data_IF_238176604941
#
_entry.id   IF_238176604941
#
_cell.length_a   1.000
_cell.length_b   1.000
_cell.length_c   1.000
_cell.angle_alpha   90.00
_cell.angle_beta   90.00
_cell.angle_gamma   90.00
#
_symmetry.space_group_name_H-M   'P 1'
#
loop_
_entity.id
_entity.type
_entity.pdbx_description
1 polymer ?
#
# COMPACT_ATOMS: atom_id res chain seq x y z
N UNK A 1 9.23 43.28 64.48
CA UNK A 1 8.85 43.18 63.22
C UNK A 1 8.94 42.36 61.97
N UNK A 2 10.16 42.08 61.65
CA UNK A 2 11.16 41.50 60.36
C UNK A 2 11.12 39.79 60.86
N UNK A 3 11.25 39.47 61.76
CA UNK A 3 11.05 38.22 62.47
C UNK A 3 9.22 37.45 61.85
N UNK A 4 8.86 38.93 62.25
CA UNK A 4 7.61 37.81 62.44
C UNK A 4 6.70 37.70 61.04
N UNK A 5 7.17 38.72 60.14
CA UNK A 5 6.87 38.47 58.85
C UNK A 5 7.85 37.52 58.10
N UNK A 6 8.61 37.56 58.34
CA UNK A 6 9.46 35.82 58.21
C UNK A 6 8.95 34.61 58.14
N UNK A 7 8.57 34.34 59.27
CA UNK A 7 7.79 33.33 59.87
C UNK A 7 6.22 32.96 59.07
N UNK A 8 5.67 34.07 59.13
CA UNK A 8 4.15 34.25 58.17
C UNK A 8 4.86 33.91 56.86
N UNK A 9 5.75 34.34 56.36
CA UNK A 9 5.85 34.39 55.07
C UNK A 9 6.40 32.39 54.85
N UNK A 10 7.19 31.85 55.68
CA UNK A 10 7.58 30.53 55.79
C UNK A 10 6.32 29.33 56.03
N UNK A 11 5.57 29.90 57.07
CA UNK A 11 4.26 29.06 57.51
C UNK A 11 3.24 29.26 56.13
N UNK A 12 3.08 30.34 54.97
CA UNK A 12 2.13 30.30 53.93
C UNK A 12 2.91 29.83 52.96
N UNK A 13 3.99 29.52 52.70
CA UNK A 13 4.93 28.49 51.48
C UNK A 13 4.48 26.90 51.94
N UNK A 14 4.83 26.76 53.39
CA UNK A 14 4.81 25.75 53.91
C UNK A 14 3.36 25.10 53.14
N UNK A 15 2.14 25.82 53.92
CA UNK A 15 0.77 25.65 53.62
C UNK A 15 0.17 25.48 52.45
N UNK A 16 1.31 26.64 51.25
CA UNK A 16 0.75 25.88 49.93
C UNK A 16 1.45 24.49 49.58
N UNK A 17 2.91 24.58 49.56
CA UNK A 17 3.44 23.54 49.60
C UNK A 17 2.68 22.06 49.91
N UNK A 18 1.70 21.88 51.51
CA UNK A 18 0.91 21.10 51.84
C UNK A 18 -0.41 21.20 51.15
N UNK A 19 -0.89 22.02 50.59
CA UNK A 19 -2.07 22.12 49.96
C UNK A 19 -2.17 21.52 47.93
N UNK A 20 -1.00 21.87 47.50
CA UNK A 20 -0.68 21.20 46.30
C UNK A 20 -0.17 19.75 45.92
N UNK A 21 0.64 19.17 47.14
CA UNK A 21 0.42 18.12 47.23
C UNK A 21 -0.54 16.88 47.15
N UNK A 22 -1.70 17.94 48.10
CA UNK A 22 -2.84 17.66 48.17
C UNK A 22 -3.66 17.01 46.61
N UNK A 23 -3.40 18.31 46.11
CA UNK A 23 -4.13 18.16 44.79
C UNK A 23 -3.94 16.89 43.94
N UNK A 24 -2.46 16.36 44.20
CA UNK A 24 -2.23 15.37 42.92
C UNK A 24 -2.79 14.20 43.91
N UNK A 25 -3.07 13.66 45.09
CA UNK A 25 -3.85 13.17 46.26
C UNK A 25 -4.99 13.02 45.65
N UNK A 26 -5.58 13.80 45.36
CA UNK A 26 -7.48 14.07 45.03
C UNK A 26 -7.40 13.73 43.38
N UNK A 27 -6.37 14.07 42.43
CA UNK A 27 -6.50 13.39 41.35
C UNK A 27 -6.33 11.86 41.36
N UNK A 28 -5.18 11.07 42.22
CA UNK A 28 -5.00 10.08 42.51
C UNK A 28 -6.30 9.00 43.06
N UNK A 29 -7.00 9.90 44.10
CA UNK A 29 -8.30 9.96 44.13
C UNK A 29 -9.49 9.37 43.61
N UNK A 30 -9.93 10.69 42.45
CA UNK A 30 -10.29 10.53 41.54
C UNK A 30 -9.90 9.27 40.26
N UNK A 31 -8.65 9.38 40.03
CA UNK A 31 -8.55 8.19 39.43
C UNK A 31 -8.95 7.07 39.72
N UNK A 32 -8.61 6.55 40.85
CA UNK A 32 -8.98 5.27 41.96
C UNK A 32 -10.54 4.95 41.67
N UNK A 33 -11.49 5.63 42.27
CA UNK A 33 -12.95 6.34 42.22
C UNK A 33 -13.36 5.76 41.26
N UNK A 34 -12.91 6.24 39.93
CA UNK A 34 -13.13 6.29 38.37
C UNK A 34 -14.28 7.58 38.07
N UNK A 35 -13.91 8.79 39.18
CA UNK A 35 -14.31 10.14 38.70
C UNK A 35 -12.88 10.82 37.86
N UNK A 36 -12.91 10.43 36.95
CA UNK A 36 -12.04 10.75 35.71
C UNK A 36 -12.26 11.91 35.80
N UNK A 37 -13.12 12.84 35.41
CA UNK A 37 -13.56 14.51 34.94
C UNK A 37 -12.79 14.95 36.20
N UNK A 38 -13.36 14.68 37.42
CA UNK A 38 -12.53 15.82 38.64
C UNK A 38 -11.19 15.24 39.06
N UNK A 39 -10.33 14.33 38.90
CA UNK A 39 -9.06 13.57 38.64
C UNK A 39 -8.35 14.30 37.41
N UNK A 40 -8.71 14.52 35.94
CA UNK A 40 -8.30 15.74 35.34
C UNK A 40 -7.93 17.11 35.70
N UNK A 41 -9.16 17.73 36.13
CA UNK A 41 -9.25 19.28 36.40
C UNK A 41 -8.29 19.47 37.29
N UNK A 42 -7.91 18.33 38.53
CA UNK A 42 -7.13 18.52 39.65
C UNK A 42 -5.67 18.31 39.30
N UNK A 43 -5.10 17.82 38.43
CA UNK A 43 -3.72 17.25 37.73
C UNK A 43 -3.27 18.19 36.53
N UNK A 44 -4.22 18.64 35.68
CA UNK A 44 -4.47 19.85 35.16
C UNK A 44 -3.76 20.94 35.98
N UNK A 45 -4.44 21.49 37.70
CA UNK A 45 -3.81 22.46 38.17
C UNK A 45 -2.55 21.83 39.07
N UNK A 46 -2.24 20.67 39.13
CA UNK A 46 -1.06 20.20 39.55
C UNK A 46 0.00 20.87 38.62
N UNK A 47 -0.33 20.15 37.19
CA UNK A 47 0.86 20.16 36.24
C UNK A 47 1.10 21.77 35.78
N UNK A 48 0.64 22.67 36.46
CA UNK A 48 0.92 24.11 36.31
C UNK A 48 1.47 25.00 37.46
N UNK A 49 1.40 23.99 38.14
CA UNK A 49 2.10 24.53 39.63
C UNK A 49 3.50 24.76 40.29
N UNK A 50 4.18 25.57 40.33
CA UNK A 50 5.68 25.27 40.36
C UNK A 50 6.22 24.48 41.25
N UNK A 51 5.41 23.85 41.87
CA UNK A 51 6.08 23.18 43.18
C UNK A 51 5.69 21.60 42.48
N UNK A 52 4.88 21.71 41.97
CA UNK A 52 3.85 20.01 40.95
C UNK A 52 4.72 20.05 40.02
N UNK A 53 4.98 21.00 38.93
CA UNK A 53 5.37 20.50 37.41
C UNK A 53 6.52 20.22 37.57
N UNK A 54 7.42 20.44 38.30
CA UNK A 54 9.01 19.99 38.61
C UNK A 54 9.32 18.21 39.32
N UNK A 55 7.96 17.88 38.98
CA UNK A 55 7.85 16.34 39.70
C UNK A 55 7.65 15.25 38.81
N UNK A 56 8.33 14.60 38.05
CA UNK A 56 7.78 13.33 36.62
C UNK A 56 6.60 12.77 37.52
N UNK A 57 6.43 12.51 38.84
CA UNK A 57 5.19 11.70 38.90
C UNK A 57 4.10 12.17 38.86
N UNK A 58 4.01 13.70 38.54
CA UNK A 58 3.01 14.46 38.52
C UNK A 58 2.44 14.55 36.83
N UNK A 59 3.29 14.01 36.14
CA UNK A 59 3.14 13.80 34.93
C UNK A 59 2.48 12.13 34.66
N UNK A 60 2.89 11.55 35.35
CA UNK A 60 2.78 10.51 35.43
C UNK A 60 0.92 9.89 35.62
N UNK A 61 0.63 10.36 36.56
CA UNK A 61 -0.48 10.84 37.29
C UNK A 61 -1.43 11.30 36.11
N UNK A 62 -1.02 12.44 35.45
CA UNK A 62 -2.14 12.56 34.16
C UNK A 62 -2.04 11.71 33.10
N UNK A 63 -1.03 11.16 32.95
CA UNK A 63 -1.08 10.03 31.61
C UNK A 63 -1.82 8.74 31.70
N UNK A 64 -1.48 8.29 33.12
CA UNK A 64 -2.69 7.45 33.70
C UNK A 64 -4.31 7.99 33.29
N UNK A 65 -4.22 9.16 33.68
CA UNK A 65 -5.76 9.46 34.05
C UNK A 65 -6.36 9.90 32.53
N UNK A 66 -5.14 10.05 31.26
CA UNK A 66 -5.75 10.40 30.07
C UNK A 66 -6.01 9.07 29.03
N UNK A 67 -4.82 8.10 29.85
CA UNK A 67 -5.48 6.81 29.07
C UNK A 67 -6.49 5.74 29.94
N UNK A 68 -6.37 6.29 31.23
CA UNK A 68 -8.33 5.54 31.07
C UNK A 68 -9.10 6.27 31.08
N UNK A 69 -9.11 7.29 30.47
CA UNK A 69 -10.47 8.14 29.85
C UNK A 69 -10.61 7.65 28.76
N UNK A 70 -8.87 7.05 27.56
CA UNK A 70 -8.99 6.87 26.22
C UNK A 70 -9.83 5.36 25.94
N UNK A 71 -9.45 4.84 27.31
CA UNK A 71 -9.31 3.19 27.44
C UNK A 71 -11.42 2.97 27.25
N UNK A 72 -11.79 4.34 28.06
CA UNK A 72 -13.42 4.14 28.43
C UNK A 72 -14.63 4.75 27.20
N UNK A 73 -13.76 5.60 26.35
CA UNK A 73 -14.62 6.25 25.54
C UNK A 73 -14.69 5.11 24.37
N UNK A 74 -15.70 4.71 24.54
CA UNK A 74 -16.61 4.08 22.94
C UNK A 74 -16.78 4.56 21.94
N UNK A 75 -16.65 5.40 21.78
CA UNK A 75 -16.91 6.56 20.68
C UNK A 75 -16.40 6.35 19.56
N UNK A 76 -15.02 5.97 19.87
CA UNK A 76 -13.65 6.06 19.00
C UNK A 76 -13.39 6.73 17.89
N UNK A 77 -13.89 8.40 18.20
CA UNK A 77 -14.11 9.72 17.31
C UNK A 77 -12.36 9.84 17.29
N UNK A 78 -12.11 11.25 16.30
CA UNK A 78 -10.98 11.64 16.72
C UNK A 78 -10.85 12.83 17.98
N UNK A 79 -11.83 12.65 18.77
CA UNK A 79 -12.07 13.50 20.34
C UNK A 79 -11.29 12.05 21.28
N UNK A 80 -11.76 11.19 20.82
CA UNK A 80 -10.70 9.61 21.39
C UNK A 80 -9.53 9.41 21.10
N UNK A 81 -8.84 9.67 20.09
CA UNK A 81 -7.72 9.74 19.43
C UNK A 81 -6.91 11.00 19.68
N UNK A 82 -7.50 12.24 20.65
CA UNK A 82 -6.94 13.54 20.82
C UNK A 82 -6.53 12.79 22.30
N UNK A 83 -7.03 12.69 23.36
CA UNK A 83 -7.22 12.08 24.13
C UNK A 83 -5.65 11.39 24.42
N UNK A 84 -6.04 9.84 23.76
CA UNK A 84 -4.52 8.97 23.32
C UNK A 84 -3.38 9.80 23.03
N UNK A 85 -3.74 10.31 22.29
CA UNK A 85 -2.29 11.58 21.91
C UNK A 85 -1.83 12.14 23.05
N UNK A 86 -2.68 13.00 23.80
CA UNK A 86 -2.00 14.15 24.75
C UNK A 86 -1.50 12.56 26.22
N UNK A 87 -1.66 11.33 26.04
CA UNK A 87 -1.62 10.62 27.20
C UNK A 87 -0.55 10.21 26.75
N UNK A 88 -0.11 9.59 25.17
CA UNK A 88 1.38 9.37 24.74
C UNK A 88 1.92 10.85 25.23
N UNK A 89 1.97 11.88 24.85
CA UNK A 89 2.90 13.25 25.22
C UNK A 89 2.75 13.12 26.57
N UNK A 90 1.93 12.74 27.72
CA UNK A 90 2.48 13.26 28.60
C UNK A 90 3.26 11.53 29.30
N UNK A 91 3.09 10.84 29.11
CA UNK A 91 3.78 9.43 29.11
C UNK A 91 5.70 10.28 29.11
N UNK A 92 5.36 10.23 27.73
CA UNK A 92 6.70 10.53 27.14
C UNK A 92 7.22 11.95 28.28
N UNK A 93 6.86 13.37 28.62
CA UNK A 93 7.26 13.96 28.93
C UNK A 93 7.70 13.42 30.56
N UNK A 94 6.97 13.05 30.84
CA UNK A 94 7.08 11.93 32.36
C UNK A 94 8.34 11.14 32.52
N UNK A 95 8.79 10.82 31.69
CA UNK A 95 9.95 9.37 30.83
C UNK A 95 11.20 10.63 31.22
N UNK A 96 10.90 11.75 30.21
CA UNK A 96 11.98 12.74 30.44
C UNK A 96 12.46 13.45 31.35
N UNK A 97 11.53 13.94 32.23
CA UNK A 97 11.41 14.65 33.11
C UNK A 97 12.05 13.52 34.59
N UNK A 98 12.12 12.02 34.17
CA UNK A 98 13.08 10.93 34.88
C UNK A 98 14.49 11.08 34.10
N UNK A 99 14.58 11.44 33.78
CA UNK A 99 16.14 11.38 33.32
C UNK A 99 16.56 10.01 31.84
N UNK A 100 14.83 9.69 31.80
CA UNK A 100 14.68 8.91 30.49
C UNK A 100 15.53 7.54 30.52
N UNK A 101 15.22 7.46 31.86
CA UNK A 101 16.00 5.48 32.46
C UNK A 101 14.81 4.29 32.80
N UNK A 102 14.29 3.64 31.94
CA UNK A 102 13.53 2.58 32.38
C UNK A 102 13.67 1.59 33.74
N UNK A 103 15.08 2.21 34.35
CA UNK A 103 15.13 1.90 35.77
C UNK A 103 14.84 3.04 36.70
N UNK A 104 14.26 4.23 36.44
CA UNK A 104 14.03 5.02 37.33
C UNK A 104 13.08 4.15 37.96
N UNK A 105 12.29 5.39 39.12
CA UNK A 105 11.11 4.69 39.50
C UNK A 105 9.90 5.20 38.86
N UNK A 106 9.78 6.87 37.99
CA UNK A 106 8.62 6.67 37.10
C UNK A 106 9.08 5.79 35.84
N UNK A 107 10.13 5.67 35.30
CA UNK A 107 10.52 5.10 34.16
C UNK A 107 10.18 3.22 34.10
N UNK A 108 9.98 2.65 35.49
CA UNK A 108 9.26 1.54 35.79
C UNK A 108 7.72 1.50 35.24
N UNK A 109 6.81 2.51 36.22
CA UNK A 109 5.66 2.61 35.76
C UNK A 109 5.16 2.81 35.05
N UNK A 110 6.05 3.87 33.79
CA UNK A 110 6.23 4.80 32.49
C UNK A 110 5.67 3.02 31.79
N UNK A 111 6.66 2.10 31.71
CA UNK A 111 7.02 0.66 30.88
C UNK A 111 6.59 -0.66 31.85
N UNK A 112 5.33 -0.01 32.81
CA UNK A 112 5.22 -1.51 32.69
C UNK A 112 4.43 -2.41 32.64
N UNK A 113 4.59 -3.46 32.66
CA UNK A 113 4.10 -4.75 31.75
C UNK A 113 2.04 -4.81 32.17
N UNK A 114 1.58 -5.22 31.34
CA UNK A 114 0.38 -5.41 31.14
C UNK A 114 0.02 -6.73 32.04
N UNK A 115 -0.19 -6.51 33.32
CA UNK A 115 -0.65 -8.25 33.90
C UNK A 115 -2.45 -8.41 34.00
N UNK A 116 -2.24 -9.89 33.61
CA UNK A 116 -3.30 -10.13 33.28
C UNK A 116 -4.06 -10.63 34.23
N UNK A 117 -5.74 -9.87 34.75
CA UNK A 117 -7.09 -9.84 35.21
C UNK A 117 -6.36 -9.31 36.69
N UNK A 118 -5.77 -8.00 36.40
CA UNK A 118 -5.94 -6.94 37.50
C UNK A 118 -7.08 -5.95 37.45
N UNK A 119 -7.95 -6.09 37.96
CA UNK A 119 -9.05 -5.37 38.55
C UNK A 119 -8.85 -3.66 37.92
N UNK A 120 -9.95 -2.99 37.03
CA UNK A 120 -9.43 -1.81 36.24
C UNK A 120 -9.13 -0.55 37.53
N UNK A 121 -9.38 -0.31 38.73
CA UNK A 121 -9.07 0.24 39.71
C UNK A 121 -7.34 0.12 40.26
N UNK A 122 -6.84 -1.16 39.72
CA UNK A 122 -5.64 -1.66 40.25
C UNK A 122 -4.85 -1.43 39.38
N UNK A 123 -5.15 -1.19 37.73
CA UNK A 123 -4.50 -1.69 36.69
C UNK A 123 -3.62 -0.08 36.35
N UNK A 124 -2.23 -0.56 36.16
CA UNK A 124 -1.06 -0.07 36.46
C UNK A 124 -1.52 1.00 34.82
N UNK A 125 -2.03 1.39 34.61
CA UNK A 125 -2.47 2.48 32.93
C UNK A 125 -0.94 3.10 32.44
N UNK A 126 -0.29 1.97 32.07
CA UNK A 126 1.43 2.42 31.25
C UNK A 126 1.14 2.77 30.07
N UNK A 127 2.77 2.96 29.11
CA UNK A 127 2.69 3.19 27.97
C UNK A 127 2.25 2.11 27.06
N UNK A 128 2.58 0.55 27.71
CA UNK A 128 2.32 -0.43 26.98
C UNK A 128 0.57 -0.66 26.61
N UNK A 129 -0.01 -0.11 27.87
CA UNK A 129 -1.78 -0.25 28.22
C UNK A 129 -2.05 0.69 26.93
N UNK A 130 -1.63 1.65 26.97
CA UNK A 130 -2.06 2.80 26.01
C UNK A 130 -1.70 1.98 24.57
N UNK A 131 -0.83 1.52 24.16
CA UNK A 131 -0.03 0.87 22.89
C UNK A 131 -1.78 -0.65 22.64
N UNK A 132 -1.98 -1.01 23.52
CA UNK A 132 -2.73 -1.90 23.49
C UNK A 132 -4.11 -1.97 23.22
N UNK A 133 -4.50 -0.49 23.85
CA UNK A 133 -5.71 -0.20 23.92
C UNK A 133 -5.98 0.69 22.41
N UNK A 134 -5.06 1.32 22.18
CA UNK A 134 -4.94 2.07 20.30
C UNK A 134 -5.10 0.77 19.36
N UNK A 135 -4.28 0.10 19.39
CA UNK A 135 -4.55 -1.49 18.95
C UNK A 135 -5.75 -1.93 18.64
N UNK A 136 -6.34 -2.09 20.06
CA UNK A 136 -8.07 -2.77 19.83
C UNK A 136 -8.84 -1.66 19.25
N UNK A 137 -8.99 -0.58 19.73
CA UNK A 137 -9.39 0.60 18.97
C UNK A 137 -9.51 0.73 17.60
N UNK A 138 -8.08 0.62 16.55
CA UNK A 138 -7.75 0.17 15.29
C UNK A 138 -8.66 -0.92 14.92
N UNK A 139 -8.33 -1.89 15.57
CA UNK A 139 -9.21 -3.38 15.67
C UNK A 139 -10.62 -2.91 15.18
N UNK A 140 -11.63 -2.52 16.40
CA UNK A 140 -12.77 -2.43 16.31
C UNK A 140 -13.47 -1.58 15.48
N UNK A 141 -12.43 -0.29 14.89
CA UNK A 141 -13.00 1.13 13.79
C UNK A 141 -12.63 -0.32 12.04
N UNK A 142 -11.50 -0.80 12.17
CA UNK A 142 -11.53 -1.79 10.91
C UNK A 142 -12.77 -2.84 10.59
N UNK A 143 -13.25 -3.42 11.55
CA UNK A 143 -14.31 -4.23 11.65
C UNK A 143 -15.56 -3.69 11.51
N UNK A 144 -15.59 -2.44 11.57
CA UNK A 144 -17.17 -1.15 11.22
C UNK A 144 -16.68 -0.34 9.95
N UNK A 145 -15.47 -0.78 9.13
CA UNK A 145 -15.51 -0.28 7.78
C UNK A 145 -14.68 0.99 7.71
N UNK A 146 -14.38 1.39 8.86
CA UNK A 146 -13.85 2.73 8.93
C UNK A 146 -12.55 3.09 9.32
N UNK A 147 -11.97 2.61 7.85
CA UNK A 147 -10.46 2.66 7.44
C UNK A 147 -9.83 3.60 8.20
N UNK A 148 -9.96 5.02 7.97
CA UNK A 148 -9.32 6.22 8.65
C UNK A 148 -9.18 6.37 9.82
N UNK A 149 -9.95 5.89 10.68
CA UNK A 149 -10.08 5.86 12.38
C UNK A 149 -8.79 4.52 12.55
N UNK A 150 -9.59 3.54 12.05
CA UNK A 150 -8.24 2.51 11.71
C UNK A 150 -7.23 2.40 12.14
N UNK A 151 -6.51 3.55 10.87
CA UNK A 151 -5.24 3.62 10.37
C UNK A 151 -5.04 5.02 11.56
N UNK A 152 -5.75 5.73 12.13
CA UNK A 152 -5.36 7.05 13.02
C UNK A 152 -5.00 6.10 14.16
N UNK A 153 -5.68 4.76 14.65
CA UNK A 153 -5.32 4.23 16.09
C UNK A 153 -3.91 3.28 16.18
N UNK A 154 -4.10 3.12 14.66
CA UNK A 154 -2.72 2.23 14.85
C UNK A 154 -1.68 3.07 14.58
N UNK A 155 -1.46 3.91 13.78
CA UNK A 155 -0.82 5.21 13.99
C UNK A 155 -0.22 5.55 14.73
N UNK A 156 -1.09 5.91 16.02
CA UNK A 156 -0.73 5.96 17.33
C UNK A 156 -0.21 4.67 18.51
N UNK A 157 -0.15 3.42 17.69
CA UNK A 157 0.03 2.17 18.46
C UNK A 157 1.49 2.24 17.97
N UNK A 158 1.63 2.45 16.72
CA UNK A 158 2.58 2.86 15.75
C UNK A 158 4.04 3.52 16.64
N UNK A 159 3.51 4.86 16.64
CA UNK A 159 4.59 5.97 17.57
C UNK A 159 4.64 5.35 18.50
N UNK A 160 3.93 4.44 19.56
CA UNK A 160 4.39 4.18 20.87
C UNK A 160 5.52 2.83 20.78
N UNK A 161 5.31 1.82 19.92
CA UNK A 161 6.31 0.67 19.97
C UNK A 161 7.09 0.18 18.13
N UNK A 162 7.03 0.97 17.96
CA UNK A 162 8.63 0.94 16.55
C UNK A 162 9.03 -0.70 16.02
N UNK A 163 8.42 -1.04 16.98
CA UNK A 163 9.25 -2.74 17.05
C UNK A 163 8.21 -4.10 16.55
N UNK A 164 7.19 -3.39 16.36
CA UNK A 164 5.87 -3.95 16.37
C UNK A 164 5.65 -3.97 15.08
N UNK A 165 5.80 -5.37 14.19
CA UNK A 165 5.55 -5.54 12.61
C UNK A 165 4.42 -6.01 12.50
N UNK A 166 3.44 -6.24 13.65
CA UNK A 166 1.96 -6.24 12.93
C UNK A 166 1.31 -4.86 12.99
N UNK A 167 1.33 -4.06 14.23
CA UNK A 167 1.52 -2.42 14.15
C UNK A 167 1.33 -1.68 12.74
N UNK A 168 2.76 -1.86 12.65
CA UNK A 168 3.21 -1.57 11.08
C UNK A 168 2.64 -2.02 9.64
N UNK A 169 2.99 -3.02 10.04
CA UNK A 169 2.38 -4.06 8.59
C UNK A 169 0.78 -3.53 8.45
N UNK A 170 -0.10 -3.20 9.85
CA UNK A 170 -1.47 -2.88 9.29
C UNK A 170 -2.06 -1.18 9.01
N UNK A 171 -1.01 -0.54 9.75
CA UNK A 171 -0.79 0.63 9.94
C UNK A 171 -0.46 1.47 8.06
N UNK A 172 0.61 0.59 7.56
CA UNK A 172 0.82 0.96 6.45
C UNK A 172 0.17 0.38 5.20
N UNK A 173 -0.73 -0.57 5.29
CA UNK A 173 -1.32 -1.02 5.20
C UNK A 173 -2.79 -0.01 4.26
N UNK A 174 -3.56 -0.31 5.64
CA UNK A 174 -4.58 1.08 5.86
C UNK A 174 -4.21 2.41 5.15
N UNK A 175 -2.72 2.87 5.24
CA UNK A 175 -2.27 4.19 4.42
C UNK A 175 -2.17 3.77 3.55
N UNK A 176 -1.70 3.07 2.87
CA UNK A 176 -1.50 2.46 0.88
C UNK A 176 -3.31 2.50 0.69
N UNK A 177 -4.00 2.13 0.77
CA UNK A 177 -5.50 2.06 0.74
C UNK A 177 -6.09 2.86 0.84
N UNK A 178 -5.83 4.11 1.55
CA UNK A 178 -6.49 5.57 2.00
C UNK A 178 -5.51 6.46 0.72
N UNK A 179 -4.59 5.89 0.36
CA UNK A 179 -4.04 7.05 -0.77
C UNK A 179 -2.65 7.67 0.19
N UNK A 180 -2.44 7.60 1.68
CA UNK A 180 -1.60 8.17 1.87
C UNK A 180 -0.22 7.79 2.25
N UNK A 181 0.67 7.49 0.45
CA UNK A 181 1.38 7.35 0.98
C UNK A 181 2.99 7.63 1.22
N UNK A 182 2.97 8.51 2.01
CA UNK A 182 4.41 8.74 2.61
C UNK A 182 3.87 8.01 4.10
N UNK A 183 2.81 8.39 4.64
CA UNK A 183 2.59 7.86 5.86
C UNK A 183 2.54 5.87 5.65
N UNK A 184 1.84 5.65 4.57
CA UNK A 184 2.37 4.11 4.22
C UNK A 184 3.77 3.89 4.46
N UNK A 185 4.69 4.67 3.58
CA UNK A 185 6.30 4.36 3.55
C UNK A 185 7.13 4.71 4.60
N UNK A 186 6.41 5.36 5.75
CA UNK A 186 7.07 5.51 6.63
C UNK A 186 6.74 4.47 7.77
N UNK A 187 5.71 3.62 7.51
CA UNK A 187 5.31 2.40 8.55
C UNK A 187 6.19 0.93 7.88
N UNK A 188 6.00 1.04 6.91
CA UNK A 188 7.09 -0.30 6.04
C UNK A 188 8.22 0.01 6.10
N UNK A 189 8.57 1.63 6.42
CA UNK A 189 10.19 1.48 6.52
C UNK A 189 11.08 1.05 8.08
N UNK A 190 9.44 1.24 8.77
CA UNK A 190 9.94 0.69 10.19
C UNK A 190 10.19 -1.13 10.18
N UNK A 191 9.37 -1.71 9.18
CA UNK A 191 9.77 -3.00 8.99
C UNK A 191 11.03 -3.52 8.15
N UNK A 192 11.72 -2.88 7.97
CA UNK A 192 13.07 -3.13 7.25
C UNK A 192 13.83 -2.94 8.58
N UNK A 193 13.57 -2.80 9.46
CA UNK A 193 14.84 -2.89 10.83
C UNK A 193 14.56 -3.71 11.40
N UNK A 194 13.38 -4.44 11.51
CA UNK A 194 13.29 -5.42 11.93
C UNK A 194 13.24 -6.75 11.55
N UNK A 195 14.69 -7.36 12.25
CA UNK A 195 15.85 -8.61 11.68
C UNK A 195 14.70 -9.85 11.81
N UNK A 196 13.66 -10.32 12.51
CA UNK A 196 12.88 -11.23 12.03
C UNK A 196 11.69 -11.24 11.39
N UNK A 197 11.47 -10.16 10.55
CA UNK A 197 10.84 -9.76 9.97
C UNK A 197 10.61 -10.50 8.71
N UNK A 198 9.66 -11.13 7.97
CA UNK A 198 9.48 -10.77 6.11
C UNK A 198 9.27 -9.88 5.78
N UNK A 199 10.23 -9.55 5.10
CA UNK A 199 9.70 -8.13 4.31
C UNK A 199 9.69 -8.48 2.93
N UNK A 200 9.15 -9.31 2.54
CA UNK A 200 8.70 -9.46 0.61
C UNK A 200 7.19 -8.38 0.70
N UNK A 201 6.52 -8.80 1.84
CA UNK A 201 5.07 -7.64 1.52
C UNK A 201 5.78 -5.87 1.45
N UNK A 202 6.42 -5.66 2.41
CA UNK A 202 6.73 -4.06 2.45
C UNK A 202 7.66 -3.93 1.72
N UNK A 203 8.36 -4.59 0.80
CA UNK A 203 8.64 -4.39 -0.89
C UNK A 203 8.53 -4.66 -1.86
N UNK A 204 6.85 -4.74 -2.05
CA UNK A 204 6.00 -4.83 -3.10
C UNK A 204 5.09 -3.65 -2.92
N UNK A 205 4.80 -3.51 -1.67
CA UNK A 205 3.98 -1.98 -1.39
C UNK A 205 4.79 -0.76 -1.69
N UNK A 206 6.29 -0.73 -1.40
CA UNK A 206 7.01 0.31 -1.09
C UNK A 206 7.66 0.21 -2.56
N UNK A 207 7.95 -1.03 -3.44
CA UNK A 207 8.06 -0.88 -5.05
C UNK A 207 7.11 0.00 -6.19
N UNK A 208 5.73 -0.95 -5.63
CA UNK A 208 4.23 -0.14 -6.01
C UNK A 208 4.10 1.15 -5.78
N UNK A 209 4.57 1.85 -4.50
CA UNK A 209 4.31 3.31 -4.66
C UNK A 209 5.17 4.18 -5.11
N UNK A 210 6.51 4.09 -5.37
CA UNK A 210 7.69 4.39 -6.23
C UNK A 210 7.56 4.21 -7.68
N UNK A 211 7.32 3.55 -7.85
CA UNK A 211 6.79 3.25 -9.18
C UNK A 211 5.77 3.93 -10.12
N UNK A 212 3.98 3.60 -9.20
CA UNK A 212 3.03 3.87 -9.86
C UNK A 212 2.54 5.51 -9.21
N UNK A 213 2.64 5.95 -7.74
CA UNK A 213 2.42 6.33 -7.43
C UNK A 213 3.05 7.70 -7.66
N UNK A 214 4.59 7.85 -7.23
CA UNK A 214 5.70 8.46 -7.28
C UNK A 214 6.18 9.01 -8.81
N UNK A 215 5.80 8.15 -9.40
CA UNK A 215 6.50 7.99 -11.04
C UNK A 215 7.70 7.75 -10.87
N UNK A 216 8.30 7.24 -10.14
CA UNK A 216 9.99 7.23 -10.08
C UNK A 216 10.39 5.77 -10.31
N UNK A 217 10.28 5.68 -11.66
CA UNK A 217 11.04 3.85 -11.45
C UNK A 217 12.53 3.43 -11.08
N UNK A 218 13.05 4.94 -11.49
CA UNK A 218 14.46 4.75 -11.03
C UNK A 218 14.95 3.87 -9.42
N UNK A 219 13.91 4.73 -8.73
CA UNK A 219 13.90 4.53 -7.08
C UNK A 219 13.35 2.72 -6.72
N UNK A 220 12.22 2.60 -7.59
CA UNK A 220 12.10 1.42 -7.44
C UNK A 220 13.03 0.10 -7.74
N UNK A 221 13.42 0.54 -9.06
CA UNK A 221 14.37 -0.31 -9.50
C UNK A 221 15.57 -0.55 -8.33
N UNK A 222 15.98 0.68 -7.61
CA UNK A 222 16.95 0.37 -6.62
C UNK A 222 16.63 -0.62 -5.52
N UNK A 223 15.07 -0.11 -5.35
CA UNK A 223 14.33 -0.91 -4.02
C UNK A 223 14.55 -2.32 -4.27
N UNK A 224 13.97 -2.82 -5.35
CA UNK A 224 13.56 -4.23 -5.62
C UNK A 224 15.06 -4.86 -5.98
N UNK A 225 16.18 -4.08 -6.66
CA UNK A 225 17.39 -4.76 -6.57
C UNK A 225 18.04 -5.62 -5.86
N UNK A 226 17.69 -4.61 -4.37
CA UNK A 226 18.16 -4.77 -3.03
C UNK A 226 17.08 -5.94 -2.10
N UNK A 227 15.86 -6.19 -2.72
CA UNK A 227 14.97 -7.10 -2.19
C UNK A 227 15.46 -8.02 -2.80
N UNK A 228 15.40 -8.44 -4.18
CA UNK A 228 15.84 -9.60 -4.86
C UNK A 228 17.11 -10.26 -4.25
N UNK A 229 18.37 -9.19 -3.75
CA UNK A 229 19.54 -9.66 -3.17
C UNK A 229 19.09 -10.29 -1.81
N UNK A 230 18.01 -9.92 -1.04
CA UNK A 230 17.60 -10.57 -0.05
C UNK A 230 16.71 -11.86 0.08
N UNK A 231 16.14 -11.64 -1.14
CA UNK A 231 14.69 -12.44 -1.48
C UNK A 231 15.11 -13.15 -2.94
N UNK A 232 16.24 -14.30 -3.40
CA UNK A 232 16.73 -14.65 -4.86
C UNK A 232 15.60 -15.10 -5.40
N UNK A 233 14.71 -15.69 -4.69
CA UNK A 233 13.97 -16.96 -5.34
C UNK A 233 12.54 -16.65 -5.33
N UNK A 234 11.97 -15.38 -4.77
CA UNK A 234 10.82 -14.36 -4.74
C UNK A 234 10.42 -14.46 -6.27
N UNK A 235 9.71 -14.81 -6.69
CA UNK A 235 8.93 -14.49 -8.17
C UNK A 235 8.11 -13.42 -8.35
N UNK A 236 8.11 -12.92 -7.15
CA UNK A 236 7.40 -11.36 -7.30
C UNK A 236 7.76 -10.32 -7.52
N UNK A 237 8.81 -10.48 -6.74
CA UNK A 237 10.25 -9.43 -6.74
C UNK A 237 10.63 -9.61 -7.99
N UNK A 238 11.44 -10.73 -8.81
CA UNK A 238 11.53 -10.82 -9.76
C UNK A 238 10.46 -10.33 -11.42
N UNK A 239 9.34 -10.53 -10.81
CA UNK A 239 8.30 -9.61 -11.99
C UNK A 239 8.56 -8.16 -11.67
N UNK A 240 8.63 -7.87 -10.73
CA UNK A 240 8.55 -6.28 -10.65
C UNK A 240 9.85 -5.66 -11.19
N UNK A 241 11.37 -6.36 -10.87
CA UNK A 241 12.04 -6.08 -11.82
C UNK A 241 12.28 -5.89 -13.05
N UNK A 242 12.03 -7.27 -14.08
CA UNK A 242 11.84 -7.61 -14.95
C UNK A 242 10.93 -5.97 -15.34
N UNK A 243 9.71 -5.64 -14.99
CA UNK A 243 8.71 -4.61 -15.48
C UNK A 243 9.34 -3.55 -15.00
N UNK A 244 10.27 -3.13 -14.56
CA UNK A 244 11.04 -1.93 -14.04
C UNK A 244 12.42 -1.54 -15.17
N UNK A 245 12.66 -2.85 -15.33
CA UNK A 245 13.85 -2.87 -16.94
C UNK A 245 13.36 -2.12 -18.10
N UNK A 246 12.17 -3.14 -18.16
CA UNK A 246 11.40 -2.50 -19.56
C UNK A 246 10.95 -1.10 -19.19
N UNK A 247 10.63 -0.31 -18.07
CA UNK A 247 9.73 1.08 -18.20
C UNK A 247 11.11 1.84 -18.37
N UNK A 248 12.37 1.56 -17.56
CA UNK A 248 13.70 2.03 -17.87
C UNK A 248 14.67 1.79 -19.31
N UNK A 249 13.33 1.28 -20.21
CA UNK A 249 14.10 0.87 -21.25
C UNK A 249 15.88 0.23 -21.57
N UNK A 250 15.61 -0.65 -20.63
CA UNK A 250 16.77 -1.59 -20.40
C UNK A 250 16.40 -3.00 -20.69
N UNK A 251 16.24 -3.07 -21.93
CA UNK A 251 15.85 -4.41 -23.03
C UNK A 251 17.12 -5.30 -22.45
N UNK A 252 18.24 -5.16 -22.56
CA UNK A 252 19.05 -6.39 -22.54
C UNK A 252 19.41 -6.79 -21.29
N UNK A 253 18.95 -5.92 -20.02
CA UNK A 253 18.76 -6.89 -18.68
C UNK A 253 17.33 -7.34 -18.27
N UNK A 254 16.39 -6.90 -19.02
CA UNK A 254 15.26 -7.55 -19.18
C UNK A 254 15.24 -8.67 -19.75
N UNK A 255 16.16 -8.58 -21.17
CA UNK A 255 15.51 -10.47 -21.58
C UNK A 255 16.70 -10.95 -20.96
N UNK A 256 18.05 -11.07 -20.33
CA UNK A 256 18.10 -11.71 -19.57
C UNK A 256 18.13 -12.31 -18.08
N UNK A 257 16.87 -11.54 -17.34
CA UNK A 257 16.44 -11.54 -16.43
C UNK A 257 15.27 -12.58 -16.90
N UNK A 258 14.10 -12.41 -17.70
CA UNK A 258 13.23 -13.26 -18.72
C UNK A 258 13.83 -14.50 -18.70
N UNK A 259 15.02 -14.54 -19.38
CA UNK A 259 15.27 -15.85 -20.09
C UNK A 259 15.49 -16.62 -18.95
N UNK A 260 16.41 -16.44 -17.95
CA UNK A 260 16.81 -16.59 -16.29
C UNK A 260 15.41 -17.10 -15.47
N UNK A 261 14.30 -16.82 -15.75
CA UNK A 261 13.10 -16.85 -15.01
C UNK A 261 12.19 -17.91 -16.05
N UNK A 262 12.21 -17.64 -17.19
CA UNK A 262 11.76 -19.07 -18.14
C UNK A 262 12.50 -20.36 -17.90
N UNK A 263 14.07 -20.30 -17.64
CA UNK A 263 14.47 -21.58 -17.61
C UNK A 263 14.56 -22.34 -16.61
N UNK A 264 13.56 -21.73 -14.99
CA UNK A 264 12.92 -21.78 -14.19
C UNK A 264 11.43 -21.95 -14.15
N UNK A 265 11.10 -21.43 -14.84
CA UNK A 265 9.32 -21.32 -15.12
C UNK A 265 8.67 -21.36 -16.29
N UNK A 266 9.25 -22.61 -17.24
CA UNK A 266 8.69 -22.16 -18.71
C UNK A 266 7.30 -22.13 -19.18
N UNK A 267 6.92 -22.59 -18.50
CA UNK A 267 4.92 -22.28 -18.40
C UNK A 267 4.54 -20.78 -17.69
N UNK A 268 5.44 -20.26 -17.30
CA UNK A 268 4.72 -18.86 -17.26
C UNK A 268 4.68 -17.90 -18.18
N UNK A 269 3.09 -18.08 -18.78
CA UNK A 269 2.22 -17.28 -19.23
C UNK A 269 2.85 -15.24 -19.74
N UNK A 270 2.93 -14.80 -18.50
CA UNK A 270 3.59 -13.71 -18.04
C UNK A 270 4.35 -13.42 -18.44
N UNK A 271 5.49 -14.71 -18.65
CA UNK A 271 6.89 -14.16 -18.67
C UNK A 271 7.23 -14.40 -20.44
N UNK A 272 6.59 -14.91 -20.83
CA UNK A 272 6.73 -15.53 -22.77
C UNK A 272 6.07 -14.07 -23.21
N UNK A 273 4.82 -13.54 -22.45
CA UNK A 273 4.23 -12.39 -23.20
C UNK A 273 5.42 -11.77 -23.22
N UNK A 274 5.52 -10.94 -21.85
CA UNK A 274 7.14 -9.81 -21.90
C UNK A 274 8.17 -10.40 -22.81
N UNK A 275 8.22 -11.72 -23.18
CA UNK A 275 9.63 -12.16 -24.22
C UNK A 275 9.50 -11.90 -25.62
N UNK A 276 7.91 -11.85 -25.70
CA UNK A 276 7.70 -11.39 -26.92
C UNK A 276 7.84 -10.56 -27.00
N UNK A 277 7.04 -9.28 -26.37
CA UNK A 277 7.35 -8.03 -26.65
C UNK A 277 8.74 -7.62 -26.69
N UNK A 278 9.71 -7.88 -26.04
CA UNK A 278 10.94 -7.76 -26.28
C UNK A 278 11.57 -8.39 -27.47
N UNK A 279 11.11 -9.24 -28.05
CA UNK A 279 11.45 -9.94 -29.23
C UNK A 279 10.69 -8.53 -30.36
N UNK A 280 9.82 -8.24 -29.79
CA UNK A 280 9.12 -7.39 -31.26
C UNK A 280 9.86 -6.01 -30.72
N UNK A 281 10.07 -5.24 -30.14
CA UNK A 281 10.91 -4.16 -29.78
C UNK A 281 12.26 -4.33 -30.67
N UNK A 282 12.93 -5.45 -30.50
CA UNK A 282 13.96 -5.84 -31.26
C UNK A 282 13.96 -6.21 -32.67
N UNK A 283 12.73 -6.13 -33.32
CA UNK A 283 12.75 -6.48 -34.56
C UNK A 283 12.25 -7.99 -35.21
N UNK A 284 12.47 -9.19 -34.02
CA UNK A 284 12.33 -10.10 -34.51
C UNK A 284 10.96 -10.70 -34.58
N UNK A 285 10.23 -10.22 -35.19
CA UNK A 285 8.71 -10.44 -35.24
C UNK A 285 8.34 -11.83 -35.61
N UNK A 286 8.87 -12.56 -36.16
CA UNK A 286 8.76 -13.99 -35.45
C UNK A 286 9.11 -14.68 -34.39
N UNK A 287 10.14 -14.12 -33.90
CA UNK A 287 10.43 -15.33 -32.73
C UNK A 287 8.99 -14.10 -31.54
N UNK A 288 9.28 -13.42 -31.56
CA UNK A 288 8.10 -12.53 -30.72
C UNK A 288 6.53 -13.34 -30.73
N UNK A 289 5.94 -13.33 -32.12
CA UNK A 289 4.79 -14.32 -32.42
C UNK A 289 4.98 -15.19 -31.55
N UNK A 290 6.31 -16.27 -31.99
CA UNK A 290 6.38 -17.58 -31.21
C UNK A 290 5.93 -17.41 -29.73
N UNK A 291 6.79 -16.88 -28.86
CA UNK A 291 6.33 -16.77 -27.24
C UNK A 291 5.06 -16.25 -27.12
N UNK A 292 4.76 -15.47 -28.05
CA UNK A 292 2.89 -14.96 -27.75
C UNK A 292 2.09 -16.56 -27.74
N UNK A 293 2.39 -16.64 -29.07
CA UNK A 293 1.41 -18.38 -28.98
C UNK A 293 1.84 -19.15 -28.04
N UNK A 294 2.38 -19.27 -27.55
CA UNK A 294 3.27 -20.01 -26.26
C UNK A 294 2.68 -19.59 -25.18
N UNK A 295 2.40 -18.40 -24.96
CA UNK A 295 2.04 -18.09 -23.72
C UNK A 295 0.24 -18.39 -23.74
N UNK A 296 0.02 -18.64 -24.93
CA UNK A 296 -1.80 -18.83 -25.13
C UNK A 296 -1.86 -19.84 -24.84
N UNK A 297 -0.52 -20.90 -25.55
CA UNK A 297 -0.79 -22.61 -25.22
C UNK A 297 -0.32 -22.88 -23.76
N UNK A 298 0.30 -22.15 -23.11
CA UNK A 298 0.66 -22.28 -21.21
C UNK A 298 -1.05 -21.74 -20.34
N UNK A 299 -1.55 -21.06 -21.05
CA UNK A 299 -2.81 -20.15 -20.91
C UNK A 299 -3.97 -19.93 -21.70
N UNK A 300 -4.92 -20.34 -22.06
CA UNK A 300 -5.78 -20.35 -23.07
C UNK A 300 -6.74 -19.27 -23.12
N UNK A 301 -6.88 -18.62 -21.55
CA UNK A 301 -8.01 -17.64 -20.94
C UNK A 301 -6.77 -16.65 -20.42
N UNK A 302 -5.44 -16.05 -21.11
CA UNK A 302 -4.67 -15.28 -21.22
C UNK A 302 -5.14 -14.22 -21.81
N UNK A 303 -5.89 -12.62 -21.20
CA UNK A 303 -6.53 -12.05 -22.50
C UNK A 303 -5.27 -11.55 -23.11
N UNK A 304 -4.17 -10.78 -22.49
CA UNK A 304 -3.54 -10.12 -23.17
C UNK A 304 -2.68 -10.99 -24.17
N UNK A 305 -2.03 -12.37 -24.00
CA UNK A 305 -1.87 -13.32 -24.90
C UNK A 305 -2.35 -13.46 -26.15
N UNK A 306 -4.11 -13.58 -25.92
CA UNK A 306 -4.58 -13.76 -27.14
C UNK A 306 -4.78 -12.79 -27.82
N UNK A 307 -4.81 -11.31 -27.27
CA UNK A 307 -4.86 -9.92 -27.59
C UNK A 307 -3.11 -9.75 -28.25
N UNK A 308 -2.56 -9.94 -27.79
CA UNK A 308 -1.20 -9.40 -28.90
C UNK A 308 -0.61 -10.62 -29.71
N UNK A 309 -0.81 -12.01 -29.55
CA UNK A 309 -1.05 -12.53 -30.78
C UNK A 309 -1.89 -12.61 -32.08
N UNK A 310 -3.07 -12.02 -31.78
CA UNK A 310 -3.59 -11.45 -32.99
C UNK A 310 -3.20 -10.10 -33.06
N UNK A 311 -3.25 -9.16 -32.59
CA UNK A 311 -2.14 -7.91 -32.91
C UNK A 311 -1.12 -8.10 -34.33
N UNK A 312 -0.15 -8.78 -33.20
CA UNK A 312 0.83 -8.89 -34.54
C UNK A 312 0.94 -9.48 -35.48
N UNK A 313 -0.18 -10.67 -35.69
CA UNK A 313 -0.37 -11.10 -37.23
C UNK A 313 -0.77 -9.78 -38.04
N UNK A 314 -1.37 -9.31 -37.37
CA UNK A 314 -2.12 -7.85 -38.33
C UNK A 314 -1.55 -7.06 -38.49
N UNK A 315 -0.15 -6.54 -37.69
CA UNK A 315 0.75 -6.12 -38.23
C UNK A 315 1.70 -6.55 -39.26
N UNK A 316 1.72 -7.81 -39.37
CA UNK A 316 3.04 -8.40 -40.40
C UNK A 316 1.80 -8.31 -41.47
N UNK A 317 0.68 -9.01 -41.42
CA UNK A 317 0.23 -8.47 -42.59
C UNK A 317 -0.11 -7.36 -43.04
N UNK A 318 -0.14 -6.37 -42.51
CA UNK A 318 -0.19 -4.89 -43.05
C UNK A 318 0.90 -4.65 -43.31
N UNK A 319 2.21 -4.66 -42.82
CA UNK A 319 3.59 -5.00 -43.27
C UNK A 319 3.70 -5.25 -44.81
N UNK A 320 3.01 -6.69 -45.08
CA UNK A 320 3.24 -7.14 -46.28
C UNK A 320 2.07 -6.29 -47.42
N UNK A 321 1.21 -5.90 -46.79
CA UNK A 321 0.29 -4.89 -48.15
C UNK A 321 0.98 -3.43 -48.41
N UNK A 322 1.50 -2.81 -47.09
CA UNK A 322 1.91 -1.67 -47.65
C UNK A 322 3.56 -1.91 -48.83
N UNK A 323 4.46 -3.36 -48.29
CA UNK A 323 5.34 -3.74 -49.23
C UNK A 323 4.58 -3.56 -50.33
N UNK A 324 3.40 -4.67 -50.99
CA UNK A 324 2.87 -4.42 -52.15
C UNK A 324 2.34 -3.47 -52.47
N UNK A 325 1.93 -2.21 -51.77
CA UNK A 325 1.18 -0.89 -52.08
C UNK A 325 2.45 -0.34 -52.92
N UNK A 326 3.94 -0.57 -52.51
CA UNK A 326 4.81 0.45 -52.81
C UNK A 326 5.35 -0.45 -53.95
N UNK A 327 5.19 -1.23 -54.76
CA UNK A 327 5.99 -2.02 -56.04
C UNK A 327 5.07 -1.37 -56.78
N UNK A 328 6.27 -1.52 -58.15
CA UNK A 328 5.98 -1.03 -59.52
C UNK A 328 4.78 -1.96 -60.34
N UNK A 329 3.63 -1.38 -60.49
CA UNK A 329 3.15 -2.04 -61.97
C UNK A 329 3.51 -3.38 -62.68
N UNK A 330 4.73 -3.62 -62.81
CA UNK A 330 4.83 -5.32 -63.22
C UNK A 330 5.52 -5.81 -62.12
N UNK A 331 6.08 -5.36 -60.80
CA UNK A 331 6.09 -6.25 -60.22
C UNK A 331 4.86 -6.15 -59.23
N UNK A 332 3.95 -5.40 -59.08
CA UNK A 332 3.00 -5.77 -58.82
C UNK A 332 1.91 -6.92 -58.87
N UNK A 333 1.80 -6.90 -60.21
CA UNK A 333 1.24 -7.90 -61.28
C UNK A 333 1.62 -9.02 -61.05
N UNK A 334 2.97 -9.36 -60.75
CA UNK A 334 3.58 -10.51 -60.44
C UNK A 334 3.41 -11.27 -59.33
N UNK A 335 3.33 -9.96 -58.05
CA UNK A 335 3.61 -10.51 -56.63
C UNK A 335 2.29 -10.35 -55.89
N UNK A 336 1.52 -9.55 -56.40
CA UNK A 336 0.09 -9.59 -55.62
C UNK A 336 -0.73 -10.49 -55.19
N UNK A 337 -0.86 -11.81 -56.34
CA UNK A 337 -1.43 -12.84 -55.79
C UNK A 337 -0.90 -13.69 -54.47
N UNK A 338 0.15 -13.75 -54.48
CA UNK A 338 0.85 -14.59 -53.48
C UNK A 338 0.67 -13.83 -52.24
N UNK A 339 1.49 -12.51 -52.19
CA UNK A 339 1.25 -11.38 -50.90
C UNK A 339 -0.05 -11.58 -50.21
N UNK A 340 -1.04 -10.97 -51.25
CA UNK A 340 -2.03 -11.08 -50.82
C UNK A 340 -2.60 -12.01 -49.92
N UNK A 341 -2.00 -13.32 -50.71
CA UNK A 341 -2.86 -14.38 -50.11
C UNK A 341 -2.15 -14.55 -48.78
N UNK A 342 -0.94 -14.78 -48.85
CA UNK A 342 -0.23 -14.44 -47.37
C UNK A 342 -0.70 -13.42 -45.97
N UNK A 343 -1.07 -12.16 -46.59
CA UNK A 343 -1.92 -10.88 -45.81
C UNK A 343 -2.80 -11.52 -45.27
N UNK A 344 -4.08 -12.43 -46.17
CA UNK A 344 -5.40 -12.88 -45.72
C UNK A 344 -4.97 -14.02 -45.28
N UNK A 345 -4.15 -14.95 -45.23
CA UNK A 345 -3.71 -15.67 -43.96
C UNK A 345 -3.58 -15.44 -42.95
N UNK A 346 -2.71 -14.70 -42.79
CA UNK A 346 -2.39 -13.92 -41.25
C UNK A 346 -4.09 -13.33 -40.44
N UNK A 347 -4.81 -12.31 -41.36
CA UNK A 347 -6.25 -12.22 -41.00
C UNK A 347 -6.77 -13.30 -40.74
N UNK A 348 -6.76 -14.51 -41.16
CA UNK A 348 -7.58 -15.46 -40.38
C UNK A 348 -7.25 -16.22 -39.12
N UNK A 349 -5.85 -16.36 -39.54
CA UNK A 349 -5.27 -16.96 -37.99
C UNK A 349 -5.46 -16.07 -37.24
N UNK A 350 -5.38 -14.87 -36.98
CA UNK A 350 -6.15 -13.81 -36.13
C UNK A 350 -7.31 -13.69 -35.30
N UNK A 351 -8.04 -14.12 -36.21
CA UNK A 351 -9.51 -14.29 -35.88
C UNK A 351 -9.63 -15.38 -34.56
N UNK A 352 -9.43 -16.12 -33.76
CA UNK A 352 -9.42 -17.13 -32.81
C UNK A 352 -8.96 -16.74 -32.11
N UNK A 353 -7.73 -15.97 -32.28
CA UNK A 353 -7.12 -15.12 -31.01
C UNK A 353 -8.00 -13.53 -30.25
N UNK A 354 -8.67 -12.91 -31.42
CA UNK A 354 -9.08 -12.11 -30.75
C UNK A 354 -11.03 -12.49 -30.28
N UNK A 355 -10.89 -13.51 -31.24
CA UNK A 355 -12.56 -13.97 -30.36
C UNK A 355 -12.52 -14.43 -28.81
N UNK A 356 -11.07 -15.83 -29.15
CA UNK A 356 -11.47 -15.79 -27.66
C UNK A 356 -11.03 -14.24 -26.73
N UNK A 357 -10.51 -13.32 -26.77
CA UNK A 357 -10.06 -12.32 -25.70
C UNK A 357 -11.23 -11.34 -25.67
N UNK A 358 -12.30 -11.39 -26.86
CA UNK A 358 -13.59 -10.87 -26.55
C UNK A 358 -14.29 -11.87 -25.59
N UNK A 359 -14.22 -13.20 -25.82
CA UNK A 359 -14.62 -14.32 -24.48
C UNK A 359 -14.54 -13.72 -23.42
N UNK A 360 -13.56 -13.55 -23.08
CA UNK A 360 -12.65 -12.58 -21.89
C UNK A 360 -13.11 -11.78 -21.28
N UNK A 361 -13.29 -11.02 -22.12
CA UNK A 361 -14.00 -9.29 -22.15
C UNK A 361 -14.93 -8.90 -22.76
N UNK A 362 -15.87 -9.19 -22.91
CA UNK A 362 -17.36 -9.28 -23.83
C UNK A 362 -17.72 -7.87 -23.79
N UNK A 363 -17.36 -7.16 -23.13
CA UNK A 363 -17.92 -5.69 -23.75
C UNK A 363 -16.50 -5.07 -24.25
N UNK A 364 -15.56 -5.31 -24.33
CA UNK A 364 -14.10 -4.57 -24.96
C UNK A 364 -14.99 -4.32 -26.68
N UNK A 365 -14.86 -3.01 -26.58
CA UNK A 365 -15.15 -2.50 -28.31
C UNK A 365 -13.90 -2.40 -29.04
N UNK A 366 -13.44 -2.32 -28.46
CA UNK A 366 -12.02 -2.02 -29.35
C UNK A 366 -11.77 -3.57 -30.32
N UNK A 367 -11.73 -4.78 -29.65
CA UNK A 367 -11.48 -6.05 -30.26
C UNK A 367 -13.06 -6.42 -30.97
N UNK A 368 -14.04 -5.51 -31.03
CA UNK A 368 -15.07 -5.48 -31.44
C UNK A 368 -15.07 -5.00 -33.08
N UNK A 369 -14.28 -4.04 -32.75
CA UNK A 369 -13.97 -3.18 -33.95
C UNK A 369 -12.67 -3.83 -34.78
N UNK A 370 -12.24 -4.25 -34.16
CA UNK A 370 -10.61 -5.12 -35.19
C UNK A 370 -11.12 -6.23 -35.67
N UNK A 371 -12.51 -6.93 -35.18
CA UNK A 371 -13.00 -8.50 -35.66
C UNK A 371 -14.18 -7.42 -36.78
N UNK A 372 -14.35 -6.77 -36.55
CA UNK A 372 -15.30 -6.00 -38.16
C UNK A 372 -14.41 -5.52 -38.76
N UNK A 373 -13.23 -5.06 -38.60
CA UNK A 373 -12.81 -5.12 -39.97
C UNK A 373 -12.10 -6.24 -40.39
N UNK A 374 -11.38 -7.09 -39.70
CA UNK A 374 -11.03 -8.05 -40.11
C UNK A 374 -12.16 -9.24 -40.69
N UNK A 375 -13.18 -9.35 -40.13
CA UNK A 375 -14.24 -9.93 -41.20
C UNK A 375 -15.18 -9.54 -42.37
N UNK A 376 -15.01 -7.92 -42.59
CA UNK A 376 -15.17 -7.19 -43.35
C UNK A 376 -14.03 -7.34 -44.55
N UNK A 377 -12.89 -7.66 -44.66
CA UNK A 377 -11.72 -7.67 -45.23
C UNK A 377 -11.79 -8.81 -45.84
N UNK A 378 -11.84 -10.09 -44.87
CA UNK A 378 -12.35 -11.77 -45.45
C UNK A 378 -13.79 -12.02 -46.04
N UNK A 379 -14.48 -10.93 -46.68
CA UNK A 379 -15.49 -11.28 -46.88
C UNK A 379 -16.81 -12.23 -45.79
N UNK A 380 -16.30 -12.22 -44.81
CA UNK A 380 -17.33 -12.88 -43.87
C UNK A 380 -18.84 -12.00 -43.30
N UNK A 381 -19.25 -11.91 -44.13
CA UNK A 381 -20.42 -10.64 -44.52
C UNK A 381 -20.89 -10.84 -42.39
N UNK A 382 -21.79 -11.77 -42.35
CA UNK A 382 -22.52 -12.46 -41.37
C UNK A 382 -22.15 -12.48 -39.40
N UNK A 383 -20.79 -12.43 -39.49
CA UNK A 383 -19.51 -12.52 -38.63
C UNK A 383 -19.44 -10.71 -38.31
N UNK A 384 -18.96 -10.22 -39.90
CA UNK A 384 -19.20 -8.26 -39.56
C UNK A 384 -20.53 -7.85 -39.23
N UNK A 385 -21.32 -8.19 -39.80
CA UNK A 385 -23.04 -7.64 -38.97
C UNK A 385 -22.89 -7.69 -38.08
N UNK A 386 -23.24 -8.85 -37.49
CA UNK A 386 -22.95 -8.98 -35.64
C UNK A 386 -22.47 -8.51 -34.81
N UNK A 387 -20.58 -8.30 -35.53
CA UNK A 387 -19.91 -7.50 -34.74
C UNK A 387 -20.40 -5.80 -35.10
N UNK A 388 -20.87 -5.33 -36.32
CA UNK A 388 -21.72 -3.94 -36.15
C UNK A 388 -22.51 -3.87 -35.30
N UNK A 389 -24.04 -4.60 -34.92
CA UNK A 389 -24.55 -4.52 -33.86
C UNK A 389 -24.14 -4.51 -33.02
N UNK A 390 -23.14 -5.30 -31.96
CA UNK A 390 -22.90 -5.28 -31.06
C UNK A 390 -22.17 -3.82 -30.85
N UNK A 391 -21.27 -3.21 -31.52
CA UNK A 391 -20.46 -2.07 -31.28
C UNK A 391 -21.92 -0.86 -31.38
N UNK A 392 -22.61 -1.01 -32.71
CA UNK A 392 -24.12 -0.13 -32.46
C UNK A 392 -24.89 0.03 -31.22
N UNK A 393 -25.08 -1.04 -30.64
CA UNK A 393 -25.62 -1.07 -29.13
C UNK A 393 -24.45 -0.52 -28.23
N UNK A 394 -23.45 -0.37 -27.95
CA UNK A 394 -22.32 0.42 -26.88
C UNK A 394 -22.51 1.93 -27.63
N UNK A 395 -21.83 1.92 -28.35
CA UNK A 395 -21.79 3.56 -28.99
C UNK A 395 -22.34 4.06 -29.95
N UNK A 396 -23.61 3.69 -30.40
CA UNK A 396 -24.38 4.22 -31.45
C UNK A 396 -24.74 4.04 -32.74
N UNK A 397 -25.63 3.61 -33.30
CA UNK A 397 -25.62 3.44 -34.95
C UNK A 397 -24.74 4.24 -35.56
N UNK A 398 -24.18 5.60 -35.43
CA UNK A 398 -23.07 6.30 -36.04
C UNK A 398 -21.77 6.21 -35.65
N UNK A 399 -21.50 4.85 -35.36
CA UNK A 399 -20.16 4.67 -35.04
C UNK A 399 -18.79 4.63 -35.49
N UNK A 400 -19.12 4.60 -37.14
CA UNK A 400 -18.00 4.58 -37.80
C UNK A 400 -18.05 6.12 -38.49
N UNK A 401 -18.92 7.00 -38.04
CA UNK A 401 -18.91 8.43 -38.56
C UNK A 401 -18.06 9.19 -37.99
N UNK A 402 -17.20 8.53 -36.99
CA UNK A 402 -16.19 9.22 -36.07
C UNK A 402 -16.32 10.63 -36.04
N UNK A 403 -15.91 11.21 -34.50
CA UNK A 403 -15.51 12.52 -34.40
C UNK A 403 -14.25 13.00 -34.81
#
# INVERSE_FOLDING_TARGET
MKKLVLSLALVAVASLAFGQKKVVKEAEKGFKSGNLQAALVAIDAATTNPETSADPATFMVKAQIHTKIFSRDSSNTMETLKVGNEALATFNTAFEMAGSSKASPVGKLVYADELAGIPDNLRPYSIISLKNIAFDKALDRYNQDDMEMSYEFFNLAGEIDKTDSTIHYNAGFLANDLGRFEDAKKHFGYLFDIPSYNKTNAYYFMVQILSTEEKNPEAAFELVTKARAEYPSDKVLAEYEIQLLLQLNKMEEATSQIQGALANDPNNSGLLLRYGYLKEQAGDLDGALEQYKKSVEVDPNFFEGNYYTGALMLEKSRSILAELNSLSDVEWEKRSPEMGKEADGLYRQAVPFFTKALEIKPDNTDIMIILFQVHTRLKNKAEADSMNTRIAAILGANWQDGD
#
